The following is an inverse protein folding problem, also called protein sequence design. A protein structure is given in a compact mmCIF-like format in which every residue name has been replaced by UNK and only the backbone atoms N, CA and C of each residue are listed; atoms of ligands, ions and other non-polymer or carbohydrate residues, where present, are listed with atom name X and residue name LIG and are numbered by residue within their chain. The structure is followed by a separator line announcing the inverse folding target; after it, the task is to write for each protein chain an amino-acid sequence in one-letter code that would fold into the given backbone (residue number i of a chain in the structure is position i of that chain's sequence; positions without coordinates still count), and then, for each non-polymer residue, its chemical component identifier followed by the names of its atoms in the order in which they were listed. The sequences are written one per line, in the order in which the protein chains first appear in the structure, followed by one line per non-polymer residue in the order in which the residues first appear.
data_IF_708726927221
#
_entry.id   IF_708726927221
#
_cell.length_a   1.000
_cell.length_b   1.000
_cell.length_c   1.000
_cell.angle_alpha   90.00
_cell.angle_beta   90.00
_cell.angle_gamma   90.00
#
_symmetry.space_group_name_H-M   'P 1'
#
loop_
_entity.id
_entity.type
_entity.pdbx_description
1 polymer ?
#
# COMPACT_ATOMS: atom_id res chain seq x y z
N UNK A 1 7.96 -36.58 8.60
CA UNK A 1 7.79 -36.30 7.33
C UNK A 1 7.93 -34.88 7.72
N UNK A 2 8.04 -33.84 6.53
CA UNK A 2 8.30 -32.97 6.47
C UNK A 2 7.12 -31.99 6.08
N UNK A 3 7.01 -30.77 6.98
CA UNK A 3 6.02 -30.05 7.19
C UNK A 3 5.61 -29.17 5.77
N UNK A 4 4.75 -28.85 5.14
CA UNK A 4 4.66 -28.00 4.47
C UNK A 4 4.40 -26.35 4.41
N UNK A 5 5.11 -25.73 3.48
CA UNK A 5 5.00 -24.19 3.58
C UNK A 5 4.08 -23.86 3.08
N UNK A 6 3.34 -22.84 4.18
CA UNK A 6 1.74 -22.55 3.86
C UNK A 6 2.02 -21.29 3.88
N UNK A 7 1.20 -20.33 3.14
CA UNK A 7 1.07 -18.51 3.68
C UNK A 7 0.64 -18.13 5.51
N UNK A 8 1.81 -17.40 5.52
CA UNK A 8 1.73 -16.75 6.83
C UNK A 8 0.66 -16.39 7.27
N UNK A 9 0.77 -16.87 8.70
CA UNK A 9 -1.27 -16.39 9.64
C UNK A 9 -1.29 -14.86 9.28
N UNK A 10 -2.58 -15.25 8.53
CA UNK A 10 -3.42 -14.24 8.29
C UNK A 10 -3.22 -13.77 6.87
N UNK A 11 -2.97 -14.44 5.95
CA UNK A 11 -2.62 -14.62 4.38
C UNK A 11 -2.91 -15.51 3.96
N UNK A 12 -3.94 -15.24 2.98
CA UNK A 12 -4.26 -16.61 2.03
C UNK A 12 -3.65 -16.23 0.50
N UNK A 13 -3.62 -16.81 -0.49
CA UNK A 13 -3.81 -17.12 -2.10
C UNK A 13 -5.07 -16.74 -2.36
N UNK A 14 -5.01 -16.45 -3.39
CA UNK A 14 -6.55 -16.16 -4.32
C UNK A 14 -6.28 -16.85 -5.62
N UNK A 15 -6.92 -18.01 -5.76
CA UNK A 15 -6.70 -18.64 -7.02
C UNK A 15 -8.09 -18.92 -7.88
N UNK A 16 -8.01 -19.17 -9.29
CA UNK A 16 -8.77 -19.91 -9.43
C UNK A 16 -10.32 -19.54 -9.41
N UNK A 17 -11.06 -19.71 -8.93
CA UNK A 17 -12.93 -19.24 -9.61
C UNK A 17 -12.68 -17.78 -8.35
N UNK A 18 -12.04 -17.78 -7.72
CA UNK A 18 -12.26 -16.82 -6.83
C UNK A 18 -11.09 -15.18 -7.30
N UNK A 19 -9.95 -16.16 -8.03
CA UNK A 19 -9.17 -15.25 -8.85
C UNK A 19 -9.54 -14.68 -9.72
N UNK A 20 -10.78 -15.35 -10.31
CA UNK A 20 -11.77 -14.64 -11.51
C UNK A 20 -12.32 -13.96 -11.11
N UNK A 21 -13.56 -14.35 -9.73
CA UNK A 21 -14.04 -13.43 -9.40
C UNK A 21 -14.01 -11.97 -8.91
N UNK A 22 -12.60 -11.58 -8.48
CA UNK A 22 -11.66 -10.36 -8.72
C UNK A 22 -11.39 -9.85 -9.41
N UNK A 23 -10.56 -10.50 -10.31
CA UNK A 23 -10.49 -9.72 -11.47
C UNK A 23 -11.72 -9.38 -12.41
N UNK A 24 -13.17 -10.22 -12.45
CA UNK A 24 -14.12 -9.31 -12.85
C UNK A 24 -14.98 -8.59 -12.40
N UNK A 25 -15.24 -8.42 -10.87
CA UNK A 25 -15.01 -7.12 -10.03
C UNK A 25 -14.15 -5.59 -10.48
N UNK A 26 -12.98 -6.19 -10.21
CA UNK A 26 -11.91 -5.11 -10.32
C UNK A 26 -12.61 -4.50 -11.55
N UNK A 27 -12.06 -5.28 -12.97
CA UNK A 27 -12.01 -4.65 -14.23
C UNK A 27 -13.76 -3.83 -14.31
N UNK A 28 -14.57 -4.52 -13.81
CA UNK A 28 -15.95 -3.27 -13.68
C UNK A 28 -15.92 -1.88 -13.42
N UNK A 29 -15.59 -2.47 -11.66
CA UNK A 29 -15.43 -1.00 -10.65
C UNK A 29 -14.08 -0.01 -11.53
N UNK A 30 -13.30 -0.56 -12.42
CA UNK A 30 -12.32 -0.23 -13.14
C UNK A 30 -13.13 0.67 -14.18
N UNK A 31 -14.09 0.28 -14.69
CA UNK A 31 -14.39 0.89 -15.94
C UNK A 31 -15.06 2.29 -15.91
N UNK A 32 -16.26 1.67 -14.56
CA UNK A 32 -16.88 2.46 -13.81
C UNK A 32 -16.29 4.24 -13.18
N UNK A 33 -15.25 3.43 -12.94
CA UNK A 33 -14.49 4.58 -12.04
C UNK A 33 -13.70 5.67 -13.72
N UNK A 34 -12.95 5.16 -14.28
CA UNK A 34 -12.47 5.74 -15.26
C UNK A 34 -13.50 6.71 -16.28
N UNK A 35 -14.56 5.87 -16.37
CA UNK A 35 -15.49 6.76 -16.88
C UNK A 35 -16.20 7.80 -16.03
N UNK A 36 -15.78 7.95 -14.97
CA UNK A 36 -15.71 8.80 -13.92
C UNK A 36 -14.87 9.91 -13.68
N UNK A 37 -13.92 10.30 -14.75
CA UNK A 37 -12.50 10.45 -14.65
C UNK A 37 -11.28 10.09 -13.58
N UNK A 38 -11.63 8.67 -12.70
CA UNK A 38 -10.59 8.49 -11.73
C UNK A 38 -9.85 7.70 -12.70
N UNK A 39 -8.27 7.72 -11.86
CA UNK A 39 -7.06 7.24 -12.41
C UNK A 39 -6.61 6.36 -11.49
N UNK A 40 -5.84 5.06 -11.76
CA UNK A 40 -5.26 3.77 -11.26
C UNK A 40 -3.89 4.81 -10.88
N UNK A 41 -3.79 4.68 -9.09
CA UNK A 41 -2.87 5.03 -8.60
C UNK A 41 -2.42 3.65 -7.61
N UNK A 42 -0.91 3.52 -7.79
CA UNK A 42 -0.35 2.17 -6.97
C UNK A 42 0.85 3.00 -6.61
N UNK A 43 1.28 2.43 -4.96
CA UNK A 43 1.96 2.81 -4.47
C UNK A 43 3.04 1.95 -3.85
N UNK A 44 3.97 1.82 -3.29
CA UNK A 44 4.94 1.11 -2.94
C UNK A 44 4.17 0.00 -1.91
N UNK A 45 4.41 -0.68 -2.06
CA UNK A 45 4.05 -1.79 -0.10
C UNK A 45 4.53 -1.39 0.89
N UNK A 46 6.15 -1.03 0.58
CA UNK A 46 6.88 -0.88 1.71
C UNK A 46 7.06 0.93 1.84
N UNK A 47 6.99 1.88 2.72
CA UNK A 47 7.53 3.07 2.46
C UNK A 47 8.33 3.25 4.51
N UNK A 48 9.29 4.77 3.60
CA UNK A 48 10.01 5.03 5.02
C UNK A 48 9.32 5.18 6.39
N UNK A 49 9.58 4.47 7.72
CA UNK A 49 8.89 3.94 8.49
C UNK A 49 8.41 5.67 8.63
N UNK A 50 9.46 6.95 9.04
CA UNK A 50 9.16 8.27 9.09
C UNK A 50 7.85 8.97 8.43
N UNK A 51 7.48 8.14 7.75
CA UNK A 51 6.30 8.90 6.57
C UNK A 51 4.94 8.47 7.55
N UNK A 52 5.03 7.46 7.90
CA UNK A 52 3.96 6.84 8.93
C UNK A 52 4.15 7.54 10.17
N UNK A 53 5.05 8.06 11.09
CA UNK A 53 5.25 8.55 12.32
C UNK A 53 5.01 9.78 11.97
N UNK A 54 5.07 10.56 11.22
CA UNK A 54 4.98 12.00 10.35
C UNK A 54 3.28 12.29 10.30
N UNK A 55 3.03 11.57 9.88
CA UNK A 55 1.22 11.52 9.26
C UNK A 55 0.15 11.05 9.97
N UNK A 56 0.76 10.37 11.52
CA UNK A 56 -0.49 9.81 12.29
C UNK A 56 -0.98 10.80 13.67
N UNK A 57 -0.19 11.89 13.37
CA UNK A 57 -0.15 12.32 14.77
C UNK A 57 -0.37 11.66 16.27
N UNK A 58 -1.15 11.92 17.11
CA UNK A 58 -1.52 11.35 18.46
C UNK A 58 -1.88 10.22 18.54
N UNK A 59 -2.46 9.50 16.95
CA UNK A 59 -2.89 8.21 17.10
C UNK A 59 -1.75 7.20 16.79
N UNK A 60 -0.42 7.75 16.87
CA UNK A 60 0.53 6.95 16.13
C UNK A 60 1.25 5.59 17.27
N UNK A 61 0.29 5.35 18.65
CA UNK A 61 0.89 4.47 19.50
C UNK A 61 -0.12 3.10 18.78
N UNK A 62 -1.17 3.62 19.01
CA UNK A 62 -1.89 2.38 18.07
C UNK A 62 -1.39 2.06 16.52
N UNK A 63 -1.11 2.57 15.94
CA UNK A 63 -0.55 2.75 14.62
C UNK A 63 0.35 1.77 14.62
N UNK A 64 1.32 2.50 15.49
CA UNK A 64 2.85 1.71 15.97
C UNK A 64 2.89 0.40 16.54
N UNK A 65 2.43 0.03 16.86
CA UNK A 65 1.99 -1.65 17.65
C UNK A 65 1.75 -2.99 16.48
N UNK A 66 1.36 -1.93 15.58
CA UNK A 66 0.25 -2.99 14.25
C UNK A 66 1.25 -3.21 13.20
N UNK A 67 2.13 -2.17 13.28
CA UNK A 67 2.97 -1.69 11.71
C UNK A 67 3.84 -2.44 11.87
N UNK A 68 4.32 -3.16 10.62
CA UNK A 68 5.61 -4.08 10.44
C UNK A 68 6.70 -3.43 9.85
N UNK A 69 7.72 -3.25 10.61
CA UNK A 69 8.78 -2.51 10.25
C UNK A 69 10.00 -3.59 9.79
N UNK A 70 10.55 -2.81 8.85
CA UNK A 70 12.49 -3.48 8.77
C UNK A 70 13.12 -2.69 8.94
N UNK A 71 13.70 -2.93 9.51
CA UNK A 71 15.54 -2.46 9.66
C UNK A 71 16.36 -3.07 8.77
N UNK A 72 16.93 -1.68 7.96
CA UNK A 72 17.24 -2.36 6.91
C UNK A 72 18.99 -1.43 6.80
N UNK A 73 19.47 -1.53 8.32
CA UNK A 73 20.80 -1.03 8.69
C UNK A 73 20.72 0.43 9.52
N UNK A 74 21.30 1.34 9.84
CA UNK A 74 21.44 2.16 11.06
C UNK A 74 20.83 3.30 10.27
N UNK A 75 21.23 3.61 9.27
CA UNK A 75 20.17 4.68 8.78
C UNK A 75 18.81 4.53 7.55
N UNK A 76 18.46 3.33 7.78
CA UNK A 76 16.79 3.09 7.23
C UNK A 76 16.07 2.13 7.67
N UNK A 77 14.93 2.27 8.32
CA UNK A 77 13.84 1.78 8.41
C UNK A 77 12.36 2.11 7.46
N UNK A 78 12.11 0.60 6.99
CA UNK A 78 11.17 0.35 6.01
C UNK A 78 9.95 -0.09 6.79
N UNK A 79 8.76 0.04 6.69
CA UNK A 79 7.48 -0.41 7.44
C UNK A 79 6.56 -0.81 6.50
N UNK A 80 6.00 -1.55 6.01
CA UNK A 80 4.60 -2.82 5.56
C UNK A 80 3.65 -1.63 6.14
N UNK A 81 2.96 -0.96 4.90
CA UNK A 81 2.08 0.12 4.45
C UNK A 81 1.02 -0.02 5.37
N UNK A 82 0.71 0.27 6.89
CA UNK A 82 -0.67 0.04 7.42
C UNK A 82 -1.65 0.93 6.67
N UNK A 83 -1.96 1.76 5.84
CA UNK A 83 -2.85 2.25 4.94
C UNK A 83 -2.80 3.10 3.79
N UNK A 84 -3.34 3.49 3.15
CA UNK A 84 -3.09 4.06 1.61
C UNK A 84 -3.30 5.63 1.83
N UNK A 85 -3.41 6.16 2.85
CA UNK A 85 -3.56 7.75 2.46
C UNK A 85 -2.44 8.17 2.48
N UNK A 86 -1.50 7.90 3.75
CA UNK A 86 -0.26 8.60 3.81
C UNK A 86 0.88 8.44 2.47
N UNK A 87 0.36 7.29 1.82
CA UNK A 87 1.59 6.83 0.53
C UNK A 87 0.72 7.41 -0.30
N UNK A 88 -0.27 8.30 -1.13
CA UNK A 88 -0.69 8.86 -1.52
C UNK A 88 -0.49 10.18 -1.61
N UNK A 89 -0.64 10.86 -0.12
CA UNK A 89 0.22 12.09 -0.50
C UNK A 89 1.25 12.34 -0.67
N UNK A 90 2.31 11.49 -0.01
CA UNK A 90 3.89 11.36 -0.48
C UNK A 90 4.00 11.35 -1.66
N UNK A 91 3.04 10.35 -2.74
CA UNK A 91 3.47 10.61 -4.30
C UNK A 91 3.28 11.72 -4.85
N UNK A 92 1.68 12.13 -4.13
CA UNK A 92 1.55 13.71 -4.88
C UNK A 92 1.82 14.84 -4.61
N UNK A 93 2.48 15.01 -3.09
CA UNK A 93 3.30 16.06 -2.82
C UNK A 93 4.91 16.20 -3.54
N UNK A 94 5.75 14.50 -2.90
CA UNK A 94 6.88 14.75 -3.44
C UNK A 94 7.70 14.14 -5.15
N UNK A 95 6.76 13.27 -5.06
CA UNK A 95 7.35 12.72 -6.51
C UNK A 95 6.35 13.17 -8.17
N UNK A 96 5.46 13.71 -7.66
CA UNK A 96 3.96 13.86 -8.67
C UNK A 96 4.76 15.39 -9.19
N UNK A 97 4.84 15.67 -10.98
CA UNK A 97 5.33 16.41 -11.20
C UNK A 97 4.43 18.12 -10.87
N UNK A 98 4.95 19.29 -10.53
CA UNK A 98 4.10 20.10 -10.46
C UNK A 98 3.30 20.50 -12.02
N UNK A 99 2.22 21.53 -11.93
CA UNK A 99 2.18 21.89 -13.26
C UNK A 99 3.20 22.34 -13.74
N UNK A 100 3.87 23.45 -13.42
CA UNK A 100 4.79 23.73 -13.33
C UNK A 100 6.22 22.95 -14.45
N UNK A 101 6.62 22.15 -14.20
CA UNK A 101 7.04 21.07 -14.36
C UNK A 101 6.78 20.30 -15.75
N UNK A 102 5.15 20.29 -16.15
CA UNK A 102 4.61 19.43 -17.13
C UNK A 102 4.45 20.27 -18.50
N UNK A 103 5.29 21.29 -18.69
CA UNK A 103 5.66 21.81 -19.48
C UNK A 103 6.19 21.13 -20.79
#
# INVERSE_FOLDING_TARGET
MSARIQAPRGTYDVLGEQALARDTLESHARGILERAGYRRIETPAFEATELFARGVGESTDVVQKEMYTIDEGPSESLTLRPEGTAPVCRCLLYTSPSPRDRS
#
